data_IF_501306497109
#
_entry.id   IF_501306497109
#
_cell.length_a   1.000
_cell.length_b   1.000
_cell.length_c   1.000
_cell.angle_alpha   90.00
_cell.angle_beta   90.00
_cell.angle_gamma   90.00
#
_symmetry.space_group_name_H-M   'P 1'
#
loop_
_entity.id
_entity.type
_entity.pdbx_description
1 polymer ?
#
# COMPACT_ATOMS: atom_id res chain seq x y z
N UNK A 1 28.88 -60.91 26.88
CA UNK A 1 27.46 -60.74 26.76
C UNK A 1 27.03 -59.59 27.29
N UNK A 2 28.59 -58.67 28.46
CA UNK A 2 28.26 -57.66 28.87
C UNK A 2 28.83 -56.34 27.74
N UNK A 3 29.87 -56.49 27.06
CA UNK A 3 29.80 -55.44 26.45
C UNK A 3 28.99 -54.59 25.13
N UNK A 4 28.04 -55.54 24.72
CA UNK A 4 27.05 -55.27 23.71
C UNK A 4 25.67 -54.33 24.38
N UNK A 5 25.44 -54.62 25.48
CA UNK A 5 24.50 -54.01 26.18
C UNK A 5 25.18 -52.74 26.49
N UNK A 6 25.97 -52.53 27.37
CA UNK A 6 26.81 -51.28 27.55
C UNK A 6 27.31 -49.98 26.49
N UNK A 7 27.26 -50.64 25.23
CA UNK A 7 27.23 -50.22 24.16
C UNK A 7 25.93 -49.49 23.58
N UNK A 8 24.52 -50.15 24.00
CA UNK A 8 23.61 -49.87 23.84
C UNK A 8 22.90 -48.72 24.59
N UNK A 9 23.07 -49.42 26.04
CA UNK A 9 22.87 -48.28 26.87
C UNK A 9 23.77 -46.71 26.67
N UNK A 10 24.48 -46.61 26.75
CA UNK A 10 25.19 -45.33 25.99
C UNK A 10 24.79 -44.77 24.84
N UNK A 11 24.50 -45.96 23.87
CA UNK A 11 23.85 -44.81 22.78
C UNK A 11 22.41 -44.73 22.91
N UNK A 12 21.81 -45.12 23.79
CA UNK A 12 20.61 -44.80 24.69
C UNK A 12 20.65 -43.32 24.96
N UNK A 13 21.90 -43.16 25.88
CA UNK A 13 21.93 -42.19 26.66
C UNK A 13 22.41 -40.87 25.59
N UNK A 14 23.10 -41.18 24.70
CA UNK A 14 23.48 -39.83 23.67
C UNK A 14 21.92 -39.40 23.01
N UNK A 15 21.06 -40.57 22.23
CA UNK A 15 19.86 -40.38 21.81
C UNK A 15 19.33 -39.46 22.50
N UNK A 16 18.48 -39.66 23.79
CA UNK A 16 18.12 -38.93 24.67
C UNK A 16 18.61 -37.60 25.73
N UNK A 17 19.78 -37.14 25.04
CA UNK A 17 20.56 -36.47 25.44
C UNK A 17 20.47 -35.32 24.23
N UNK A 18 20.95 -36.19 23.21
CA UNK A 18 20.47 -35.10 21.37
C UNK A 18 18.96 -34.97 21.92
N UNK A 19 18.18 -35.73 22.05
CA UNK A 19 16.44 -35.07 21.67
C UNK A 19 16.13 -34.02 22.56
N UNK A 20 17.18 -34.25 24.00
CA UNK A 20 16.80 -33.32 25.23
C UNK A 20 17.35 -31.66 24.46
N UNK A 21 18.58 -31.84 24.04
CA UNK A 21 19.33 -30.73 23.23
C UNK A 21 18.32 -29.96 21.99
N UNK A 22 17.72 -30.88 21.09
CA UNK A 22 16.57 -30.44 20.01
C UNK A 22 15.25 -29.64 20.54
N UNK A 23 14.95 -30.10 21.76
CA UNK A 23 13.99 -29.85 22.66
C UNK A 23 13.84 -28.10 23.19
N UNK A 24 14.76 -27.68 23.33
CA UNK A 24 15.79 -25.87 23.94
C UNK A 24 15.69 -25.25 22.76
N UNK A 25 15.42 -25.22 21.45
CA UNK A 25 15.78 -24.73 20.57
C UNK A 25 13.84 -24.01 19.55
N UNK A 26 13.02 -24.81 20.75
CA UNK A 26 11.51 -24.38 20.27
C UNK A 26 11.08 -23.31 21.27
N UNK A 27 10.60 -22.09 20.68
CA UNK A 27 9.78 -21.14 20.99
C UNK A 27 10.64 -19.68 22.25
N UNK A 28 11.48 -19.10 21.37
CA UNK A 28 11.76 -17.89 21.19
C UNK A 28 11.07 -17.22 20.94
N UNK A 29 9.78 -16.84 21.53
CA UNK A 29 8.64 -15.69 21.07
C UNK A 29 9.51 -15.13 20.36
N UNK A 30 9.41 -14.45 19.08
CA UNK A 30 9.72 -12.77 18.32
C UNK A 30 9.10 -11.93 18.90
N UNK A 31 10.15 -11.23 19.96
CA UNK A 31 8.74 -9.91 20.43
C UNK A 31 9.35 -9.31 19.10
N UNK A 32 8.26 -8.05 18.68
CA UNK A 32 8.29 -7.43 17.79
C UNK A 32 8.26 -5.97 18.50
N UNK A 33 9.31 -5.34 17.89
CA UNK A 33 9.07 -3.42 17.75
C UNK A 33 8.40 -3.07 16.77
N UNK A 34 8.21 -1.62 16.66
CA UNK A 34 7.32 -1.02 15.71
C UNK A 34 8.00 -1.28 15.06
N UNK A 35 9.49 -1.06 14.52
CA UNK A 35 10.34 -0.65 13.50
C UNK A 35 10.15 -2.23 12.48
N UNK A 36 10.50 -3.30 13.56
CA UNK A 36 10.42 -4.78 12.85
C UNK A 36 9.12 -5.33 12.09
N UNK A 37 8.01 -4.46 13.08
CA UNK A 37 6.49 -4.72 12.09
C UNK A 37 6.40 -3.93 10.75
N UNK A 38 6.60 -2.80 11.20
CA UNK A 38 6.75 -1.86 9.44
C UNK A 38 7.77 -2.18 8.76
N UNK A 39 9.04 -2.98 8.80
CA UNK A 39 9.94 -4.04 7.91
C UNK A 39 9.29 -5.12 7.22
N UNK A 40 8.85 -5.78 7.95
CA UNK A 40 7.87 -6.66 7.78
C UNK A 40 6.79 -6.64 6.92
N UNK A 41 5.82 -5.82 7.03
CA UNK A 41 4.59 -5.03 6.52
C UNK A 41 5.15 -5.14 4.90
N UNK A 42 6.15 -3.94 4.95
CA UNK A 42 6.86 -3.12 3.53
C UNK A 42 7.34 -4.73 2.55
N UNK A 43 7.99 -5.63 3.29
CA UNK A 43 8.09 -6.86 2.49
C UNK A 43 7.34 -8.03 1.96
N UNK A 44 6.29 -7.89 2.73
CA UNK A 44 5.50 -8.90 2.33
C UNK A 44 4.13 -8.84 2.08
N UNK A 45 3.55 -7.03 2.05
CA UNK A 45 2.32 -6.32 1.88
C UNK A 45 1.77 -6.46 -0.18
N UNK A 46 0.98 -7.28 0.05
CA UNK A 46 0.01 -7.42 -1.45
C UNK A 46 -0.17 -5.84 -2.38
N UNK A 47 -0.57 -4.81 -1.31
CA UNK A 47 -0.60 -3.41 -1.95
C UNK A 47 0.73 -2.75 -2.01
N UNK A 48 1.75 -2.75 -1.73
CA UNK A 48 3.01 -2.42 -1.80
C UNK A 48 3.24 -3.34 -2.98
N UNK A 49 3.16 -4.58 -3.32
CA UNK A 49 3.53 -5.12 -4.54
C UNK A 49 2.97 -4.75 -5.52
N UNK A 50 1.70 -4.73 -5.83
CA UNK A 50 0.73 -4.32 -6.82
C UNK A 50 1.23 -2.93 -7.07
N UNK A 51 1.63 -1.81 -6.33
CA UNK A 51 2.15 -0.72 -6.65
C UNK A 51 3.45 -0.90 -7.35
N UNK A 52 4.64 -1.49 -7.07
CA UNK A 52 5.62 -2.17 -7.99
C UNK A 52 5.21 -2.94 -8.71
N UNK A 53 4.02 -3.55 -8.84
CA UNK A 53 4.02 -3.98 -10.68
C UNK A 53 3.11 -2.72 -11.58
N UNK A 54 2.44 -1.89 -10.89
CA UNK A 54 2.20 -0.81 -11.50
C UNK A 54 3.47 0.16 -12.57
N UNK A 55 4.63 0.63 -11.13
CA UNK A 55 5.55 0.98 -11.57
C UNK A 55 6.53 0.39 -12.85
N UNK A 56 6.51 -0.99 -12.83
CA UNK A 56 7.15 -2.14 -13.67
C UNK A 56 6.65 -2.13 -15.30
N UNK A 57 4.79 -1.74 -15.36
CA UNK A 57 4.62 -1.57 -16.59
C UNK A 57 4.72 0.00 -16.82
N UNK A 58 4.87 0.53 -16.08
CA UNK A 58 4.99 2.33 -16.46
C UNK A 58 6.67 1.96 -16.95
N UNK A 59 7.47 1.57 -16.53
CA UNK A 59 8.62 1.36 -16.93
C UNK A 59 8.76 0.80 -17.93
N UNK A 60 8.17 -0.43 -18.63
CA UNK A 60 8.22 -1.22 -19.77
C UNK A 60 7.19 -0.36 -20.83
N UNK A 61 6.45 1.01 -20.71
CA UNK A 61 5.79 1.51 -20.94
C UNK A 61 7.00 2.64 -21.22
N UNK A 62 7.29 3.39 -21.01
CA UNK A 62 8.62 4.32 -21.05
C UNK A 62 9.85 3.64 -22.39
N UNK A 63 10.29 2.35 -21.80
CA UNK A 63 11.04 1.62 -22.56
C UNK A 63 10.37 1.10 -24.14
N UNK A 64 9.20 1.07 -24.38
CA UNK A 64 8.37 0.90 -25.18
C UNK A 64 8.38 2.12 -26.33
N UNK A 65 8.53 3.67 -25.58
CA UNK A 65 8.32 4.29 -25.96
C UNK A 65 9.61 5.25 -27.08
N UNK A 66 10.54 4.39 -26.01
CA UNK A 66 12.01 4.68 -26.94
C UNK A 66 12.26 4.16 -28.10
N UNK A 67 11.95 2.24 -27.86
CA UNK A 67 11.57 1.79 -28.86
C UNK A 67 10.80 2.10 -30.17
N UNK A 68 9.65 2.80 -30.47
CA UNK A 68 9.09 3.27 -30.94
C UNK A 68 10.12 4.49 -32.07
N UNK A 69 10.86 4.51 -31.73
CA UNK A 69 11.59 4.86 -32.46
C UNK A 69 12.27 4.02 -33.52
N UNK A 70 12.86 2.87 -33.37
CA UNK A 70 12.89 1.95 -34.16
C UNK A 70 12.11 1.75 -35.25
N UNK A 71 12.10 0.91 -36.83
CA UNK A 71 11.49 0.88 -37.73
C UNK A 71 10.92 -0.69 -36.96
N UNK A 72 10.08 -0.88 -37.64
CA UNK A 72 8.84 -1.83 -37.87
C UNK A 72 8.77 -2.96 -38.61
N UNK A 73 9.03 -3.80 -38.49
CA UNK A 73 8.80 -4.75 -39.70
C UNK A 73 7.96 -5.92 -39.74
N UNK A 74 7.13 -5.80 -40.58
CA UNK A 74 5.85 -6.98 -40.77
C UNK A 74 6.12 -7.97 -41.78
N UNK A 75 5.89 -8.75 -41.32
CA UNK A 75 5.68 -10.08 -42.75
C UNK A 75 4.18 -10.41 -43.18
N UNK A 76 3.41 -10.62 -44.07
CA UNK A 76 2.44 -11.24 -44.49
C UNK A 76 2.09 -12.58 -45.53
N UNK A 77 1.60 -13.74 -45.17
CA UNK A 77 1.36 -14.56 -46.27
C UNK A 77 0.02 -14.79 -46.58
N UNK A 78 -0.86 -14.40 -47.69
CA UNK A 78 -2.05 -14.05 -48.31
C UNK A 78 -2.53 -15.53 -49.15
N UNK A 79 -3.35 -16.63 -48.67
CA UNK A 79 -4.29 -17.03 -49.45
C UNK A 79 -5.61 -16.91 -49.72
N UNK A 80 -5.52 -17.00 -50.87
CA UNK A 80 -7.02 -16.31 -51.37
C UNK A 80 -7.56 -16.94 -52.51
N UNK A 81 -8.57 -18.03 -52.74
CA UNK A 81 -9.55 -18.39 -53.73
C UNK A 81 -10.49 -17.00 -54.45
N UNK A 82 -10.22 -17.13 -55.52
CA UNK A 82 -11.53 -15.91 -55.80
C UNK A 82 -12.65 -16.89 -56.77
N UNK A 83 -13.98 -16.70 -56.56
CA UNK A 83 -15.21 -17.83 -57.59
C UNK A 83 -15.77 -16.69 -58.04
N UNK A 84 -16.47 -17.14 -59.28
CA UNK A 84 -16.69 -16.82 -60.22
C UNK A 84 -15.68 -15.78 -61.04
N UNK A 85 -16.48 -14.23 -61.64
CA UNK A 85 -15.86 -13.63 -62.54
C UNK A 85 -15.37 -12.29 -61.65
N UNK A 86 -14.06 -12.29 -61.85
CA UNK A 86 -12.75 -11.61 -61.39
C UNK A 86 -11.83 -11.07 -62.35
N UNK A 87 -11.24 -9.87 -61.97
CA UNK A 87 -10.35 -9.45 -62.90
C UNK A 87 -8.66 -10.58 -62.56
N UNK A 88 -8.14 -11.08 -63.52
CA UNK A 88 -6.93 -11.84 -63.44
C UNK A 88 -5.60 -11.01 -62.70
N UNK A 89 -5.16 -10.95 -61.41
CA UNK A 89 -4.19 -10.31 -61.32
C UNK A 89 -2.81 -9.72 -62.01
N UNK A 90 -2.62 -10.84 -63.02
CA UNK A 90 -1.34 -11.00 -63.94
C UNK A 90 -1.49 -9.91 -65.27
N UNK A 91 -2.68 -10.26 -65.50
CA UNK A 91 -3.30 -9.93 -66.86
C UNK A 91 -4.04 -8.67 -66.88
N UNK A 92 -4.96 -8.47 -65.91
CA UNK A 92 -6.00 -7.28 -65.82
C UNK A 92 -7.38 -7.88 -66.81
N UNK A 93 -7.36 -8.79 -67.61
CA UNK A 93 -8.42 -9.29 -67.88
C UNK A 93 -9.60 -10.14 -66.85
N UNK A 94 -10.55 -9.95 -67.71
CA UNK A 94 -11.87 -10.68 -66.89
C UNK A 94 -12.42 -11.73 -66.85
N UNK A 95 -11.47 -12.83 -65.91
CA UNK A 95 -11.70 -14.39 -65.90
C UNK A 95 -13.26 -15.06 -65.09
N UNK A 96 -13.64 -15.59 -66.20
CA UNK A 96 -14.65 -16.55 -65.05
C UNK A 96 -14.64 -18.11 -64.92
N UNK A 97 -13.55 -17.96 -64.09
CA UNK A 97 -13.27 -19.06 -63.20
C UNK A 97 -12.68 -19.03 -61.99
N UNK A 98 -12.85 -20.00 -61.15
CA UNK A 98 -12.22 -20.28 -59.86
C UNK A 98 -10.66 -19.90 -59.70
N UNK A 99 -10.01 -19.51 -59.31
CA UNK A 99 -8.42 -19.47 -59.00
C UNK A 99 -8.11 -19.27 -57.84
N UNK A 100 -6.79 -20.09 -57.46
CA UNK A 100 -6.15 -19.74 -56.23
C UNK A 100 -5.16 -18.41 -56.01
N UNK A 101 -4.68 -17.67 -55.49
CA UNK A 101 -3.36 -16.52 -55.46
C UNK A 101 -3.02 -16.65 -54.04
N UNK A 102 -1.73 -16.50 -53.75
CA UNK A 102 -0.70 -16.48 -53.05
C UNK A 102 0.17 -15.20 -53.13
N UNK A 103 0.07 -14.28 -52.03
CA UNK A 103 0.83 -13.16 -51.57
C UNK A 103 1.92 -12.98 -50.13
N UNK A 104 2.96 -12.73 -50.68
CA UNK A 104 4.12 -13.05 -49.38
C UNK A 104 4.53 -11.46 -49.39
N UNK A 105 4.11 -10.76 -48.22
CA UNK A 105 5.08 -9.47 -48.31
C UNK A 105 5.59 -9.28 -46.83
N UNK A 106 7.06 -8.30 -47.04
CA UNK A 106 8.02 -8.15 -45.98
C UNK A 106 8.02 -6.78 -45.74
N UNK A 107 7.62 -6.35 -45.01
CA UNK A 107 7.70 -4.48 -45.18
C UNK A 107 8.33 -3.96 -43.59
N UNK A 108 9.06 -2.53 -44.00
CA UNK A 108 9.93 -2.06 -43.28
C UNK A 108 9.23 -0.79 -43.16
N UNK A 109 8.57 -0.18 -41.89
CA UNK A 109 8.37 1.48 -42.05
C UNK A 109 9.37 1.98 -40.77
N UNK A 110 9.68 3.18 -40.98
CA UNK A 110 10.34 3.90 -39.70
C UNK A 110 9.91 5.65 -39.99
N UNK A 111 9.41 5.88 -38.68
CA UNK A 111 8.95 7.48 -38.77
C UNK A 111 10.64 8.51 -39.13
N UNK A 112 11.20 9.18 -39.37
CA UNK A 112 12.26 9.55 -38.96
C UNK A 112 11.81 11.20 -38.23
N UNK A 113 10.48 11.60 -38.91
CA UNK A 113 10.02 12.86 -38.28
C UNK A 113 8.45 13.30 -38.29
N UNK A 114 8.27 13.46 -36.74
CA UNK A 114 6.41 13.72 -36.54
C UNK A 114 6.61 14.67 -35.58
N UNK A 115 6.94 16.24 -36.34
CA UNK A 115 7.04 17.13 -35.38
C UNK A 115 7.42 16.78 -33.90
N UNK A 116 8.62 16.25 -33.24
CA UNK A 116 9.14 15.73 -32.25
C UNK A 116 7.83 15.31 -31.13
N UNK A 117 6.69 14.69 -32.08
CA UNK A 117 5.96 14.09 -31.13
C UNK A 117 6.52 12.59 -30.55
N UNK A 118 7.13 11.95 -30.76
CA UNK A 118 7.77 10.55 -30.67
C UNK A 118 8.96 10.68 -29.60
N UNK A 119 9.53 12.32 -29.37
CA UNK A 119 10.48 12.82 -28.25
C UNK A 119 9.82 13.04 -27.45
N UNK A 120 8.82 13.88 -27.76
CA UNK A 120 7.83 14.21 -26.41
C UNK A 120 7.05 13.17 -25.82
N UNK A 121 6.43 12.44 -26.23
CA UNK A 121 6.00 11.03 -25.75
C UNK A 121 7.06 10.30 -25.31
N UNK A 122 8.07 10.12 -25.16
CA UNK A 122 9.45 9.62 -24.17
C UNK A 122 9.55 10.30 -23.16
N UNK A 123 9.52 11.98 -23.17
CA UNK A 123 9.61 12.11 -22.01
C UNK A 123 8.55 12.64 -21.54
N UNK A 124 7.34 12.29 -21.81
CA UNK A 124 5.93 12.13 -20.85
C UNK A 124 5.94 10.88 -20.36
N UNK A 125 6.28 9.93 -21.18
CA UNK A 125 6.16 8.45 -20.23
C UNK A 125 7.34 8.49 -19.26
N UNK A 126 8.80 8.89 -19.29
CA UNK A 126 9.49 9.32 -18.38
C UNK A 126 9.02 9.53 -17.04
N UNK A 127 8.33 10.79 -17.33
CA UNK A 127 7.74 11.35 -16.09
C UNK A 127 6.95 10.51 -15.49
N UNK A 128 6.02 9.79 -16.36
CA UNK A 128 4.85 8.91 -15.50
C UNK A 128 5.79 7.93 -15.00
N UNK A 129 6.82 7.17 -15.53
CA UNK A 129 7.47 6.19 -14.83
C UNK A 129 8.02 6.85 -13.20
N UNK A 130 9.11 7.97 -13.21
CA UNK A 130 8.96 8.64 -12.43
C UNK A 130 7.79 8.94 -10.81
N UNK A 131 6.86 9.34 -11.61
CA UNK A 131 5.87 9.31 -10.93
C UNK A 131 5.43 8.17 -9.87
N UNK A 132 5.27 6.99 -11.06
CA UNK A 132 4.92 5.77 -10.17
C UNK A 132 5.81 5.37 -9.43
N UNK A 133 7.31 5.41 -9.52
CA UNK A 133 8.04 5.32 -8.37
C UNK A 133 7.81 6.16 -6.72
N UNK A 134 7.58 7.51 -6.94
CA UNK A 134 7.20 8.12 -5.67
C UNK A 134 6.01 7.84 -5.53
N UNK A 135 4.84 7.02 -5.78
CA UNK A 135 3.30 6.26 -5.90
C UNK A 135 4.34 4.92 -4.98
N UNK A 136 4.83 4.32 -5.16
CA UNK A 136 5.84 3.58 -4.40
C UNK A 136 6.03 3.65 -3.00
N UNK A 137 6.84 5.09 -2.50
CA UNK A 137 7.22 5.42 -1.67
C UNK A 137 5.83 5.95 -0.65
N UNK A 138 5.00 6.47 -1.47
CA UNK A 138 3.68 6.73 -0.77
C UNK A 138 3.04 5.51 -0.16
N UNK A 139 2.85 4.05 -0.93
CA UNK A 139 1.91 3.36 -0.38
C UNK A 139 2.90 2.60 0.97
N UNK A 140 4.51 2.55 1.14
CA UNK A 140 5.16 2.28 1.78
C UNK A 140 5.00 3.16 2.96
N UNK A 141 4.76 4.14 2.64
CA UNK A 141 4.61 5.32 4.37
C UNK A 141 3.18 5.29 4.54
N UNK A 142 2.03 5.20 3.86
CA UNK A 142 0.54 4.90 4.12
C UNK A 142 0.83 3.70 4.77
N UNK A 143 1.02 2.46 4.57
CA UNK A 143 1.46 0.83 4.64
C UNK A 143 1.80 1.07 6.45
N UNK A 144 2.62 1.99 6.21
CA UNK A 144 3.92 2.56 7.99
C UNK A 144 3.15 2.48 9.19
N UNK A 145 2.19 3.69 8.39
CA UNK A 145 0.93 4.53 9.21
C UNK A 145 0.00 3.54 9.88
N UNK A 146 -0.68 2.75 9.00
CA UNK A 146 -1.35 2.05 8.82
C UNK A 146 -1.03 0.75 10.29
N UNK A 147 0.24 0.37 9.98
CA UNK A 147 0.69 -0.97 11.18
C UNK A 147 1.18 0.17 12.40
N UNK A 148 1.33 1.14 12.36
CA UNK A 148 2.25 2.33 13.38
C UNK A 148 0.46 2.40 14.49
N UNK A 149 -0.44 2.92 13.73
CA UNK A 149 -1.95 2.82 14.30
C UNK A 149 -1.88 1.24 14.99
N UNK A 150 -2.16 0.52 14.25
CA UNK A 150 -2.62 -1.02 14.78
C UNK A 150 -1.81 -1.65 15.51
N UNK A 151 -0.28 -0.93 15.43
CA UNK A 151 0.71 -1.09 16.91
C UNK A 151 0.51 -0.55 18.13
N UNK A 152 -0.18 0.61 18.26
CA UNK A 152 -0.52 1.36 19.37
C UNK A 152 -1.73 1.15 19.85
N UNK A 153 -2.89 0.39 18.93
CA UNK A 153 -4.04 0.26 19.50
C UNK A 153 -3.83 -1.40 19.81
N UNK A 154 -3.10 -2.04 20.21
CA UNK A 154 -2.51 -3.06 21.06
C UNK A 154 -2.31 -2.64 22.36
N UNK A 155 -0.94 -1.73 22.24
CA UNK A 155 -0.84 -0.87 23.49
C UNK A 155 -2.06 -0.64 24.48
N UNK A 156 -2.41 0.33 23.58
CA UNK A 156 -4.11 0.53 24.36
C UNK A 156 -4.79 -0.23 24.86
N UNK A 157 -5.26 -1.79 24.67
CA UNK A 157 -5.75 -2.29 24.62
C UNK A 157 -5.13 -3.58 25.89
N UNK A 158 -3.53 -3.94 25.40
CA UNK A 158 -2.73 -4.29 26.65
C UNK A 158 -2.94 -3.63 28.26
N UNK A 159 -3.00 -2.20 27.47
CA UNK A 159 -3.32 -1.06 29.23
C UNK A 159 -4.50 -1.06 29.46
N UNK A 160 -5.51 -1.11 28.80
CA UNK A 160 -7.38 -1.75 29.46
C UNK A 160 -7.25 -3.14 30.05
N UNK A 161 -6.77 -3.50 29.61
CA UNK A 161 -6.45 -5.43 30.01
C UNK A 161 -5.91 -4.74 31.62
N UNK A 162 -4.61 -4.49 31.74
CA UNK A 162 -4.05 -4.06 33.11
C UNK A 162 -4.97 -3.48 33.78
N UNK A 163 -5.77 -1.89 33.47
CA UNK A 163 -6.25 -1.37 34.57
C UNK A 163 -7.86 -2.44 34.60
N UNK A 164 -7.77 -3.46 33.50
CA UNK A 164 -9.55 -4.16 34.15
C UNK A 164 -9.01 -5.34 35.36
N UNK A 165 -8.06 -5.69 35.08
CA UNK A 165 -7.16 -6.69 36.41
C UNK A 165 -7.12 -5.87 37.85
N UNK A 166 -6.31 -4.86 37.87
CA UNK A 166 -6.67 -4.22 39.11
C UNK A 166 -7.75 -3.98 39.44
N UNK A 167 -8.91 -3.44 38.84
CA UNK A 167 -10.14 -3.36 38.96
C UNK A 167 -10.89 -4.74 39.48
N UNK A 168 -10.20 -5.46 39.07
CA UNK A 168 -11.42 -6.92 39.30
C UNK A 168 -10.68 -7.88 40.84
N UNK A 169 -9.54 -7.31 40.91
CA UNK A 169 -8.87 -7.47 41.94
C UNK A 169 -9.32 -6.54 43.16
N UNK A 170 -9.93 -5.36 42.82
CA UNK A 170 -10.42 -4.47 44.13
C UNK A 170 -11.72 -4.97 44.32
N UNK A 171 -12.28 -5.73 42.84
CA UNK A 171 -13.54 -5.98 43.58
C UNK A 171 -13.51 -7.43 44.05
N UNK A 172 -12.93 -8.37 43.73
CA UNK A 172 -12.48 -9.39 44.71
C UNK A 172 -12.59 -9.59 45.74
N UNK A 173 -11.56 -8.50 45.89
CA UNK A 173 -11.02 -8.13 47.54
C UNK A 173 -12.60 -7.80 48.60
N UNK A 174 -12.78 -7.03 48.12
CA UNK A 174 -14.54 -6.36 48.08
C UNK A 174 -15.33 -7.29 48.57
N UNK A 175 -15.63 -8.45 47.52
CA UNK A 175 -16.57 -9.44 47.71
C UNK A 175 -16.15 -10.01 48.98
N UNK A 176 -15.00 -10.93 48.69
CA UNK A 176 -14.63 -11.46 50.21
C UNK A 176 -14.97 -11.00 51.60
N UNK A 177 -14.44 -9.79 51.42
CA UNK A 177 -14.73 -8.47 52.69
C UNK A 177 -16.21 -8.76 53.36
N UNK A 178 -17.16 -8.29 52.18
CA UNK A 178 -18.15 -8.60 52.48
C UNK A 178 -19.24 -10.11 52.54
N UNK A 179 -18.67 -11.25 52.14
CA UNK A 179 -18.57 -12.72 52.16
C UNK A 179 -18.52 -12.79 54.06
N UNK A 180 -17.42 -12.75 54.09
CA UNK A 180 -16.85 -12.94 55.39
C UNK A 180 -17.76 -11.98 56.53
N UNK A 181 -18.41 -10.54 56.51
CA UNK A 181 -18.95 -10.09 57.30
C UNK A 181 -20.44 -10.24 57.46
N UNK A 182 -20.80 -10.90 56.39
CA UNK A 182 -22.31 -11.70 56.14
C UNK A 182 -22.43 -12.74 57.00
N UNK A 183 -21.27 -13.83 56.70
CA UNK A 183 -21.03 -15.07 57.14
C UNK A 183 -20.84 -14.54 58.69
N UNK A 184 -20.76 -13.86 59.13
CA UNK A 184 -20.28 -12.96 60.98
C UNK A 184 -22.09 -12.32 61.06
N UNK A 185 -23.10 -11.97 60.59
CA UNK A 185 -23.81 -11.73 60.94
C UNK A 185 -23.51 -10.05 60.98
N UNK A 186 -22.87 -9.10 60.83
CA UNK A 186 -22.25 -8.11 60.64
C UNK A 186 -22.88 -7.25 59.37
N UNK A 187 -23.73 -8.06 57.82
CA UNK A 187 -23.79 -7.37 57.31
C UNK A 187 -24.95 -8.05 56.85
N UNK A 188 -25.88 -7.63 55.65
CA UNK A 188 -27.33 -7.40 55.30
C UNK A 188 -26.12 -8.98 53.78
N UNK A 189 -27.62 -9.79 53.92
CA UNK A 189 -27.24 -11.06 52.41
C UNK A 189 -27.11 -9.78 51.20
N UNK A 190 -28.31 -8.80 51.22
CA UNK A 190 -28.37 -7.83 49.97
C UNK A 190 -27.06 -7.35 49.71
N UNK A 191 -26.35 -6.74 50.60
CA UNK A 191 -24.76 -5.96 50.45
C UNK A 191 -24.20 -7.15 49.69
N UNK A 192 -24.10 -8.57 50.19
CA UNK A 192 -23.44 -9.75 49.37
C UNK A 192 -23.97 -9.82 47.79
N UNK A 193 -24.77 -9.90 47.38
CA UNK A 193 -25.26 -10.18 45.80
C UNK A 193 -25.04 -8.60 45.41
N UNK A 194 -24.98 -7.71 45.84
CA UNK A 194 -24.35 -6.18 45.45
C UNK A 194 -22.51 -5.95 45.13
N UNK A 195 -22.19 -6.53 46.04
CA UNK A 195 -20.41 -6.95 45.76
C UNK A 195 -20.40 -7.61 45.13
N UNK A 196 -21.45 -9.06 44.91
CA UNK A 196 -21.02 -10.17 43.74
C UNK A 196 -21.80 -9.38 42.30
N UNK A 197 -22.50 -8.68 41.94
CA UNK A 197 -22.96 -8.41 40.68
C UNK A 197 -21.49 -7.17 40.55
N UNK A 198 -20.95 -6.49 41.41
CA UNK A 198 -19.85 -5.62 41.20
C UNK A 198 -18.86 -6.32 40.60
N UNK A 199 -18.35 -7.49 40.96
CA UNK A 199 -17.07 -8.80 40.46
C UNK A 199 -17.32 -8.87 39.41
N UNK A 200 -18.70 -9.13 39.20
CA UNK A 200 -19.24 -10.28 37.70
C UNK A 200 -19.14 -9.04 36.83
N UNK A 201 -19.46 -8.09 37.09
CA UNK A 201 -19.48 -6.71 35.86
C UNK A 201 -17.71 -5.96 35.72
N UNK A 202 -16.73 -6.26 36.69
CA UNK A 202 -15.72 -6.48 36.33
C UNK A 202 -14.82 -7.57 35.36
N UNK A 203 -15.02 -8.81 36.15
CA UNK A 203 -15.01 -9.95 35.03
C UNK A 203 -15.62 -9.76 33.63
N UNK A 204 -16.95 -9.20 33.39
CA UNK A 204 -17.54 -9.33 32.21
C UNK A 204 -16.36 -8.11 31.51
N UNK A 205 -16.06 -6.69 31.88
CA UNK A 205 -15.12 -5.48 31.56
C UNK A 205 -13.70 -6.43 31.04
N UNK A 206 -13.04 -6.95 31.79
CA UNK A 206 -11.78 -7.99 31.58
C UNK A 206 -11.92 -8.89 30.20
N UNK A 207 -13.30 -9.11 30.30
CA UNK A 207 -13.34 -9.95 28.92
C UNK A 207 -13.21 -9.78 27.67
N UNK A 208 -14.25 -8.60 27.99
CA UNK A 208 -14.37 -7.55 26.51
C UNK A 208 -13.19 -7.02 25.96
N UNK A 209 -12.09 -6.58 27.44
CA UNK A 209 -10.66 -5.96 27.12
C UNK A 209 -10.05 -7.04 26.54
N UNK A 210 -10.00 -8.11 26.62
CA UNK A 210 -9.16 -8.98 26.31
C UNK A 210 -9.89 -9.80 24.59
N UNK A 211 -11.18 -9.72 24.60
CA UNK A 211 -11.46 -9.99 23.18
C UNK A 211 -11.16 -8.80 22.27
N UNK A 212 -11.03 -7.35 22.82
CA UNK A 212 -10.94 -6.40 22.16
C UNK A 212 -9.31 -6.19 21.44
N UNK A 213 -8.19 -6.56 22.65
CA UNK A 213 -6.46 -7.03 22.54
C UNK A 213 -6.75 -7.80 21.53
N UNK A 214 -7.18 -9.37 21.59
CA UNK A 214 -7.68 -10.35 20.30
C UNK A 214 -7.42 -9.78 18.91
N UNK A 215 -8.37 -9.06 18.78
CA UNK A 215 -9.01 -8.47 17.72
C UNK A 215 -7.63 -7.40 17.23
N UNK A 216 -7.62 -6.41 18.23
CA UNK A 216 -6.03 -5.63 17.72
C UNK A 216 -5.10 -6.01 17.19
N UNK A 217 -4.64 -7.12 18.12
CA UNK A 217 -3.66 -8.21 17.17
C UNK A 217 -4.10 -9.11 15.73
N UNK A 218 -5.26 -9.27 15.72
CA UNK A 218 -5.43 -9.76 14.49
C UNK A 218 -5.32 -8.58 13.05
N UNK A 219 -5.75 -7.61 13.47
CA UNK A 219 -6.03 -6.26 12.53
C UNK A 219 -4.36 -6.45 12.25
N UNK A 220 -3.15 -6.17 13.52
CA UNK A 220 -1.70 -5.64 13.06
C UNK A 220 -0.89 -6.93 12.13
N UNK A 221 -1.74 -8.39 12.45
CA UNK A 221 -0.91 -9.47 11.72
C UNK A 221 -1.44 -9.32 10.19
N UNK A 222 -3.06 -8.84 10.30
CA UNK A 222 -3.46 -8.50 8.71
C UNK A 222 -2.47 -7.43 7.72
N UNK A 223 -2.84 -6.25 8.56
CA UNK A 223 -1.63 -5.36 7.93
C UNK A 223 -0.90 -5.64 7.99
N UNK A 224 0.15 -6.32 8.09
CA UNK A 224 1.72 -7.11 8.09
C UNK A 224 1.57 -8.10 6.77
N UNK A 225 0.38 -8.88 6.51
CA UNK A 225 0.47 -9.60 5.37
C UNK A 225 1.15 -11.07 6.09
N UNK A 226 0.78 -11.32 7.85
CA UNK A 226 1.87 -12.58 8.25
C UNK A 226 1.00 -13.73 8.25
N UNK A 227 1.14 -14.71 7.33
CA UNK A 227 0.09 -15.72 7.42
C UNK A 227 0.77 -16.93 7.44
N UNK A 228 -0.53 -17.15 8.81
CA UNK A 228 0.02 -18.69 9.35
C UNK A 228 0.19 -18.39 11.18
N UNK A 229 0.17 -16.41 11.33
CA UNK A 229 0.56 -16.29 12.62
C UNK A 229 -0.81 -16.33 12.89
N UNK A 230 -0.99 -16.72 14.80
CA UNK A 230 -2.57 -16.51 15.37
C UNK A 230 -1.97 -15.76 16.26
N UNK A 231 -1.12 -14.80 16.91
CA UNK A 231 -1.14 -14.48 17.83
C UNK A 231 0.69 -13.56 17.60
N UNK A 232 0.46 -12.36 18.16
CA UNK A 232 1.55 -11.46 18.09
C UNK A 232 2.16 -10.97 19.71
N UNK A 233 3.48 -10.69 19.98
CA UNK A 233 3.72 -10.24 21.18
C UNK A 233 4.63 -9.19 21.13
N UNK A 234 4.11 -7.89 21.43
CA UNK A 234 5.04 -6.68 21.22
C UNK A 234 5.67 -6.82 22.55
N UNK A 235 7.23 -6.05 21.80
CA UNK A 235 8.34 -5.90 22.71
C UNK A 235 7.43 -4.65 24.04
N UNK A 236 7.89 -4.75 25.26
CA UNK A 236 7.74 -3.65 26.31
C UNK A 236 7.98 -2.65 25.72
N UNK A 237 7.72 -1.35 25.33
CA UNK A 237 8.35 0.20 25.44
C UNK A 237 8.12 0.49 27.03
N UNK A 238 9.28 -0.14 27.68
CA UNK A 238 8.89 0.85 29.26
C UNK A 238 9.50 2.23 28.88
N UNK A 239 8.15 2.80 29.68
CA UNK A 239 8.61 4.41 29.77
C UNK A 239 9.59 5.09 29.49
N UNK A 240 9.55 4.93 27.83
CA UNK A 240 10.19 6.76 27.07
C UNK A 240 9.34 7.42 27.18
N UNK A 241 10.13 8.05 29.00
CA UNK A 241 9.59 9.51 28.93
C UNK A 241 9.26 10.31 27.88
N UNK A 242 7.82 10.82 28.16
CA UNK A 242 7.15 11.67 26.55
C UNK A 242 7.90 12.68 26.82
N UNK A 243 9.10 12.40 25.38
CA UNK A 243 10.30 13.61 25.00
C UNK A 243 9.19 14.94 25.34
N UNK A 244 10.37 15.73 26.28
CA UNK A 244 9.96 16.77 26.51
C UNK A 244 8.99 17.81 25.35
N UNK A 245 7.67 18.18 25.95
CA UNK A 245 6.98 18.88 25.15
C UNK A 245 7.26 19.70 24.44
N UNK A 246 7.61 19.48 22.79
CA UNK A 246 8.42 20.96 22.57
C UNK A 246 6.61 21.65 22.11
N UNK A 247 6.62 22.98 22.95
CA UNK A 247 5.83 23.75 22.35
C UNK A 247 5.98 24.96 21.78
N UNK A 248 5.85 25.08 20.34
CA UNK A 248 6.15 25.64 19.29
C UNK A 248 6.10 25.11 17.83
N UNK A 249 5.64 24.22 17.45
CA UNK A 249 6.07 23.65 16.30
C UNK A 249 5.10 24.70 14.93
N UNK A 250 6.13 25.39 13.71
CA UNK A 250 5.66 25.90 12.81
C UNK A 250 5.17 25.91 11.91
N UNK A 251 3.93 26.01 11.93
CA UNK A 251 3.35 25.13 11.08
C UNK A 251 3.83 25.61 9.56
N UNK A 252 4.55 27.08 9.31
CA UNK A 252 4.84 27.24 7.78
C UNK A 252 6.32 26.65 7.79
N UNK A 253 6.92 26.35 8.79
CA UNK A 253 8.49 25.15 8.55
C UNK A 253 7.72 23.96 8.17
N UNK A 254 7.21 23.18 9.52
CA UNK A 254 7.01 22.01 8.99
C UNK A 254 6.00 22.06 7.38
N UNK A 255 5.24 22.11 7.12
CA UNK A 255 4.78 22.10 5.24
C UNK A 255 5.97 22.93 4.35
N UNK A 256 6.83 23.14 4.80
CA UNK A 256 7.85 23.39 3.81
C UNK A 256 8.68 22.64 3.81
N UNK A 257 8.98 22.02 5.02
CA UNK A 257 9.78 20.85 4.94
C UNK A 257 9.08 19.46 4.49
N UNK A 258 7.90 19.62 4.73
CA UNK A 258 7.08 18.23 4.26
C UNK A 258 6.67 18.47 2.78
N UNK A 259 6.32 19.51 2.20
CA UNK A 259 6.37 19.29 0.76
C UNK A 259 7.42 19.31 -0.14
N UNK A 260 8.67 19.60 0.25
CA UNK A 260 9.83 19.28 -0.34
C UNK A 260 9.99 17.72 -0.28
N UNK A 261 9.25 16.91 0.49
CA UNK A 261 9.67 15.62 0.31
C UNK A 261 9.24 14.59 0.47
N UNK A 262 7.78 14.48 0.29
CA UNK A 262 6.34 14.08 1.13
C UNK A 262 6.37 13.22 -0.99
N UNK A 263 6.52 11.94 -0.80
CA UNK A 263 6.44 11.35 -2.57
C UNK A 263 5.01 11.68 -2.89
N UNK A 264 3.61 11.67 -2.59
CA UNK A 264 2.39 11.86 -3.37
C UNK A 264 2.46 13.42 -3.66
N UNK A 265 2.99 14.95 -2.97
CA UNK A 265 3.24 16.02 -4.28
C UNK A 265 4.45 15.62 -5.05
N UNK A 266 5.45 15.31 -4.77
CA UNK A 266 6.59 15.13 -6.16
C UNK A 266 5.93 14.43 -6.96
N UNK A 267 5.08 13.13 -7.03
CA UNK A 267 4.80 12.29 -7.84
C UNK A 267 3.44 13.17 -8.67
N UNK A 268 2.80 13.80 -8.28
CA UNK A 268 1.52 15.21 -8.93
C UNK A 268 2.92 16.00 -9.69
N UNK A 269 3.83 16.92 -9.08
CA UNK A 269 4.82 17.02 -9.57
C UNK A 269 4.92 16.52 -10.94
N UNK A 270 5.74 15.31 -11.38
CA UNK A 270 6.26 14.52 -12.39
C UNK A 270 4.75 14.61 -13.10
N UNK A 271 3.49 14.47 -13.07
CA UNK A 271 2.31 14.19 -13.31
C UNK A 271 1.69 15.18 -14.14
N UNK A 272 2.11 16.52 -13.81
CA UNK A 272 1.75 17.78 -14.21
C UNK A 272 3.07 18.20 -15.17
N UNK A 273 4.11 17.57 -15.02
CA UNK A 273 5.38 17.47 -16.23
C UNK A 273 4.84 16.58 -17.71
N UNK A 274 4.42 15.09 -16.86
CA UNK A 274 4.18 14.36 -18.01
C UNK A 274 3.31 15.17 -18.90
N UNK A 275 1.79 15.51 -17.95
CA UNK A 275 0.73 16.34 -18.97
C UNK A 275 1.54 16.88 -19.92
N UNK A 276 1.89 18.42 -19.51
CA UNK A 276 2.84 19.39 -20.19
C UNK A 276 3.62 18.60 -21.49
N UNK A 277 4.14 17.70 -21.38
CA UNK A 277 5.03 17.20 -22.49
C UNK A 277 4.18 16.05 -23.36
N UNK A 278 2.95 15.62 -22.72
CA UNK A 278 1.96 14.86 -23.85
C UNK A 278 0.98 16.25 -24.53
N UNK A 279 1.06 17.08 -23.95
CA UNK A 279 0.38 18.22 -24.54
C UNK A 279 1.22 19.09 -25.73
N UNK A 280 2.30 18.93 -25.51
CA UNK A 280 3.44 18.91 -26.07
C UNK A 280 3.46 18.29 -27.93
N UNK A 281 3.50 16.67 -27.16
CA UNK A 281 3.58 15.63 -28.40
C UNK A 281 2.21 15.71 -29.33
N UNK A 282 0.99 16.15 -28.60
CA UNK A 282 -0.10 15.83 -29.72
C UNK A 282 0.29 17.58 -30.59
N UNK A 283 0.90 18.34 -30.34
CA UNK A 283 0.89 19.67 -30.61
C UNK A 283 2.39 18.86 -32.25
N UNK A 284 2.58 17.72 -32.05
CA UNK A 284 3.63 17.43 -33.36
C UNK A 284 2.78 17.07 -34.13
N UNK A 285 1.13 16.74 -33.94
CA UNK A 285 0.00 16.29 -35.31
C UNK A 285 -0.02 17.67 -36.02
N UNK A 286 0.24 18.75 -35.81
CA UNK A 286 -0.06 19.99 -36.93
C UNK A 286 1.00 20.44 -37.54
N UNK A 287 2.05 19.95 -37.54
CA UNK A 287 3.84 19.11 -38.32
C UNK A 287 3.46 18.52 -39.41
N UNK A 288 4.64 18.61 -40.15
CA UNK A 288 4.75 17.77 -41.37
C UNK A 288 5.30 16.66 -40.76
N UNK A 289 5.47 15.28 -41.48
CA UNK A 289 5.88 14.05 -40.72
C UNK A 289 6.55 13.07 -42.11
N UNK A 290 7.43 12.88 -41.57
CA UNK A 290 8.48 12.00 -43.03
C UNK A 290 9.00 10.78 -42.45
N UNK A 291 8.49 9.97 -43.05
CA UNK A 291 8.95 8.77 -43.34
C UNK A 291 9.35 7.68 -44.03
N UNK A 292 10.41 6.91 -44.05
CA UNK A 292 11.01 6.00 -44.79
C UNK A 292 10.07 4.40 -44.34
N UNK A 293 9.85 3.92 -45.68
CA UNK A 293 9.09 2.77 -45.87
C UNK A 293 10.06 1.79 -46.89
N UNK A 294 10.28 0.42 -46.69
CA UNK A 294 10.72 -0.74 -47.39
C UNK A 294 9.97 -1.41 -47.98
N UNK A 295 9.65 -2.42 -48.92
CA UNK A 295 8.91 -3.95 -49.01
C UNK A 295 9.91 -4.78 -49.82
N UNK A 296 9.51 -5.67 -49.53
CA UNK A 296 9.85 -7.10 -50.71
C UNK A 296 8.33 -7.95 -50.68
N UNK A 297 7.95 -8.14 -51.65
CA UNK A 297 6.96 -9.07 -52.30
C UNK A 297 7.31 -10.15 -53.37
N UNK A 298 6.26 -11.05 -53.53
CA UNK A 298 6.37 -11.81 -54.46
C UNK A 298 4.76 -12.49 -54.42
N UNK A 299 4.63 -12.98 -55.44
CA UNK A 299 3.02 -13.66 -55.67
C UNK A 299 3.03 -15.00 -56.30
N UNK A 300 1.65 -15.84 -56.07
CA UNK A 300 2.09 -16.86 -56.79
C UNK A 300 0.10 -16.86 -57.71
N UNK A 301 -0.02 -16.64 -58.79
CA UNK A 301 -1.28 -17.28 -59.19
C UNK A 301 -1.32 -17.92 -60.46
N UNK A 302 -2.77 -18.93 -59.66
CA UNK A 302 -2.96 -20.10 -60.49
C UNK A 302 -3.44 -19.66 -62.46
N UNK A 303 -3.95 -18.57 -62.61
CA UNK A 303 -3.87 -18.55 -63.65
C UNK A 303 -2.66 -17.73 -64.51
N UNK A 304 -1.39 -17.65 -63.88
CA UNK A 304 -0.13 -17.55 -64.70
C UNK A 304 0.18 -18.42 -65.40
N UNK A 305 -0.18 -18.78 -66.70
CA UNK A 305 0.42 -20.29 -67.26
C UNK A 305 1.21 -19.65 -68.52
N UNK A 306 2.52 -20.34 -69.33
CA UNK A 306 3.18 -20.40 -70.01
C UNK A 306 2.98 -20.08 -71.28
N UNK A 307 3.28 -20.07 -72.69
CA UNK A 307 2.96 -20.44 -74.00
C UNK A 307 2.37 -21.13 -74.53
N UNK A 308 2.02 -22.64 -73.50
CA UNK A 308 1.84 -23.53 -73.82
C UNK A 308 0.33 -23.56 -73.24
N UNK A 309 -0.05 -23.08 -72.65
CA UNK A 309 -1.34 -22.89 -71.57
C UNK A 309 -1.21 -23.43 -70.32
N UNK A 310 0.52 -24.00 -69.84
CA UNK A 310 0.54 -24.79 -68.73
C UNK A 310 0.30 -23.73 -67.35
N UNK A 311 0.03 -23.93 -66.34
CA UNK A 311 0.58 -22.54 -64.79
C UNK A 311 2.15 -23.55 -65.10
N UNK A 312 2.56 -22.13 -65.14
CA UNK A 312 3.92 -21.60 -63.98
C UNK A 312 3.93 -21.98 -62.76
N UNK A 313 4.99 -22.89 -62.65
CA UNK A 313 5.50 -23.84 -61.56
C UNK A 313 5.56 -22.63 -60.52
N UNK A 314 4.83 -22.71 -58.94
CA UNK A 314 5.21 -21.91 -57.77
C UNK A 314 6.62 -21.63 -57.65
N UNK A 315 7.55 -22.43 -57.51
CA UNK A 315 9.39 -22.26 -57.56
C UNK A 315 9.30 -20.80 -58.46
N UNK A 316 8.93 -21.06 -59.29
CA UNK A 316 9.33 -20.03 -60.55
C UNK A 316 8.97 -18.71 -60.74
N UNK A 317 7.29 -18.48 -60.15
CA UNK A 317 6.87 -17.35 -60.07
C UNK A 317 6.60 -17.01 -59.04
N UNK A 318 7.54 -17.65 -57.58
CA UNK A 318 8.18 -17.32 -56.33
C UNK A 318 9.04 -16.37 -56.37
N UNK A 319 10.35 -16.78 -57.76
CA UNK A 319 11.14 -16.02 -57.84
C UNK A 319 11.19 -15.02 -58.76
N UNK A 320 10.57 -15.58 -60.07
CA UNK A 320 10.35 -14.25 -61.14
C UNK A 320 9.51 -12.51 -60.55
N UNK A 321 8.51 -13.16 -59.75
CA UNK A 321 7.50 -12.22 -59.45
C UNK A 321 8.04 -11.52 -58.37
N UNK A 322 9.38 -11.39 -58.05
CA UNK A 322 9.55 -10.48 -56.87
C UNK A 322 10.22 -9.21 -57.14
N UNK A 323 9.14 -8.40 -56.34
CA UNK A 323 9.10 -6.94 -55.98
C UNK A 323 10.18 -6.36 -55.29
N UNK A 324 10.76 -5.34 -55.32
CA UNK A 324 11.89 -4.46 -54.14
C UNK A 324 11.23 -3.17 -54.22
N UNK A 325 11.29 -2.67 -53.33
CA UNK A 325 10.99 -1.19 -53.70
C UNK A 325 11.41 -0.15 -51.58
N UNK A 326 12.21 0.75 -52.38
CA UNK A 326 12.18 2.25 -51.02
C UNK A 326 11.86 3.30 -51.32
N UNK A 327 11.34 3.45 -50.30
CA UNK A 327 10.89 5.09 -50.56
C UNK A 327 10.76 5.77 -49.36
N UNK A 328 10.19 7.23 -49.88
CA UNK A 328 10.25 8.18 -48.49
C UNK A 328 8.65 9.18 -48.67
N UNK A 329 7.89 9.28 -47.73
CA UNK A 329 7.06 9.85 -47.31
C UNK A 329 7.03 11.27 -46.98
N UNK A 330 6.48 12.07 -47.43
CA UNK A 330 6.45 13.23 -46.70
C UNK A 330 4.66 13.19 -46.46
N UNK A 331 4.19 13.72 -45.26
CA UNK A 331 3.18 13.86 -45.19
C UNK A 331 2.19 15.36 -44.29
N UNK A 332 1.83 16.31 -45.56
CA UNK A 332 1.28 17.32 -44.63
C UNK A 332 0.56 17.98 -44.42
N UNK A 333 -0.07 18.28 -43.23
CA UNK A 333 -1.50 18.62 -42.89
C UNK A 333 -1.88 19.76 -43.18
N UNK A 334 -2.59 19.49 -44.54
CA UNK A 334 -3.22 20.89 -44.24
C UNK A 334 -4.28 21.43 -43.85
N UNK A 335 -5.22 20.44 -43.60
CA UNK A 335 -6.84 20.35 -43.04
C UNK A 335 -7.24 19.11 -42.00
N UNK A 336 -7.39 18.83 -41.17
CA UNK A 336 -7.98 17.72 -40.62
C UNK A 336 -9.59 17.95 -39.69
N UNK A 337 -10.24 18.99 -40.78
CA UNK A 337 -11.20 19.50 -40.00
C UNK A 337 -11.30 19.73 -39.08
N UNK A 338 -10.28 20.33 -38.39
CA UNK A 338 -9.87 20.72 -37.39
C UNK A 338 -10.43 20.41 -35.87
N UNK A 339 -10.36 18.79 -36.25
CA UNK A 339 -9.67 17.88 -35.28
C UNK A 339 -8.11 17.45 -34.54
N UNK A 340 -7.24 17.98 -35.13
CA UNK A 340 -5.83 18.06 -34.96
C UNK A 340 -6.15 19.54 -33.61
N UNK A 341 -6.81 20.39 -33.93
CA UNK A 341 -6.36 21.43 -33.01
C UNK A 341 -7.60 21.67 -31.81
N UNK A 342 -8.29 20.26 -31.78
CA UNK A 342 -9.63 20.02 -30.52
C UNK A 342 -8.73 19.38 -29.61
N UNK A 343 -7.88 18.42 -30.85
CA UNK A 343 -7.12 17.34 -29.54
C UNK A 343 -5.83 17.92 -28.94
N UNK A 344 -5.23 19.08 -29.54
CA UNK A 344 -4.17 19.81 -28.59
C UNK A 344 -5.28 20.82 -27.51
N UNK A 345 -6.02 21.44 -27.61
CA UNK A 345 -7.22 21.46 -26.71
C UNK A 345 -7.14 21.18 -25.41
N UNK A 346 -7.90 19.94 -25.99
CA UNK A 346 -8.55 18.71 -24.61
C UNK A 346 -7.02 18.28 -24.07
N UNK A 347 -5.40 17.99 -25.03
CA UNK A 347 -4.47 17.81 -24.01
C UNK A 347 -4.50 19.40 -23.11
N UNK A 348 -4.69 20.82 -23.78
CA UNK A 348 -4.29 21.57 -22.55
C UNK A 348 -5.10 21.88 -21.29
N UNK A 349 -6.13 21.10 -21.94
CA UNK A 349 -6.91 21.20 -20.69
C UNK A 349 -7.16 20.34 -19.55
N UNK A 350 -6.67 19.14 -20.08
CA UNK A 350 -5.64 17.81 -19.54
C UNK A 350 -4.47 18.47 -18.47
N UNK A 351 -3.54 19.07 -18.74
CA UNK A 351 -2.61 19.91 -18.54
C UNK A 351 -3.24 20.58 -17.25
N UNK A 352 -4.02 21.29 -17.64
CA UNK A 352 -4.96 22.46 -16.54
C UNK A 352 -4.90 21.34 -15.29
N UNK A 353 -6.37 20.36 -15.08
CA UNK A 353 -6.20 19.48 -14.75
C UNK A 353 -5.42 19.18 -13.65
N UNK A 354 -4.07 18.70 -14.73
CA UNK A 354 -3.28 17.88 -13.83
C UNK A 354 -2.33 18.78 -12.63
N UNK A 355 -2.39 20.69 -12.60
CA UNK A 355 -2.15 21.38 -12.23
C UNK A 355 -3.18 21.78 -11.21
N UNK A 356 -4.33 21.42 -11.32
CA UNK A 356 -5.50 21.96 -10.24
C UNK A 356 -4.95 20.35 -9.03
N UNK A 357 -5.11 19.32 -9.66
CA UNK A 357 -4.89 18.25 -8.87
C UNK A 357 -3.34 18.37 -7.81
N UNK A 358 -2.48 18.92 -8.65
CA UNK A 358 -1.58 19.35 -7.47
C UNK A 358 -1.19 20.32 -6.50
N UNK A 359 -2.02 21.59 -6.93
CA UNK A 359 -2.74 22.58 -6.09
C UNK A 359 -3.59 21.81 -4.90
N UNK A 360 -4.49 21.14 -5.75
CA UNK A 360 -5.55 20.53 -4.41
C UNK A 360 -4.23 19.32 -3.42
N UNK A 361 -3.90 18.58 -3.73
CA UNK A 361 -2.80 17.53 -3.26
C UNK A 361 -1.78 18.49 -1.96
N UNK A 362 -1.59 19.37 -2.58
CA UNK A 362 -0.68 20.78 -1.60
C UNK A 362 -1.23 21.43 -0.89
N UNK A 363 -2.89 21.64 -0.73
CA UNK A 363 -3.62 22.03 -0.21
C UNK A 363 -4.12 21.00 0.81
N UNK A 364 -4.14 19.76 0.37
CA UNK A 364 -4.85 18.57 1.54
C UNK A 364 -3.71 18.62 2.26
N UNK A 365 -2.25 17.91 2.00
CA UNK A 365 -1.09 18.02 2.59
C UNK A 365 -1.10 19.79 3.93
N UNK A 366 -1.25 20.30 3.39
CA UNK A 366 -0.81 22.23 4.40
C UNK A 366 -2.48 21.88 5.29
N UNK A 367 -3.74 21.25 4.94
CA UNK A 367 -5.03 21.19 6.12
C UNK A 367 -4.42 19.93 7.10
N UNK A 368 -4.00 18.82 6.69
CA UNK A 368 -3.44 17.67 7.71
C UNK A 368 -2.61 18.15 8.67
N UNK A 369 -1.65 19.05 8.04
CA UNK A 369 -0.67 19.70 9.03
C UNK A 369 -0.80 20.65 9.89
N UNK A 370 -2.27 21.55 9.29
CA UNK A 370 -2.38 22.11 10.15
C UNK A 370 -3.23 21.54 11.50
N UNK A 371 -3.81 20.36 11.11
CA UNK A 371 -4.85 19.48 11.93
C UNK A 371 -4.16 18.80 12.83
N UNK A 372 -2.69 18.14 12.40
CA UNK A 372 -1.77 17.71 13.47
C UNK A 372 -1.36 18.46 14.44
N UNK A 373 -1.01 19.84 14.06
CA UNK A 373 -0.28 20.80 15.03
C UNK A 373 -1.56 21.51 15.76
N UNK A 374 -2.45 21.46 15.23
CA UNK A 374 -3.58 22.03 16.37
C UNK A 374 -3.96 20.46 17.44
N UNK A 375 -3.93 19.42 16.74
CA UNK A 375 -4.22 18.61 17.65
C UNK A 375 -3.04 17.76 19.00
N UNK A 376 -2.23 18.19 18.80
CA UNK A 376 -1.13 18.35 19.11
C UNK A 376 -0.55 19.21 20.82
N UNK A 377 -1.35 20.52 20.10
CA UNK A 377 -1.67 21.58 21.75
C UNK A 377 -2.52 21.41 22.38
N UNK A 378 -3.69 20.29 21.50
CA UNK A 378 -4.85 20.17 22.45
C UNK A 378 -4.23 18.55 23.38
N UNK A 379 -3.69 17.78 22.66
CA UNK A 379 -3.62 16.54 23.44
C UNK A 379 -2.65 16.37 24.47
N UNK A 380 -1.24 17.88 24.39
CA UNK A 380 -0.97 18.03 25.40
C UNK A 380 -1.33 18.53 26.70
N UNK A 381 -2.54 19.34 25.91
CA UNK A 381 -3.06 19.82 27.71
C UNK A 381 -4.48 18.76 28.33
N UNK A 382 -4.77 17.83 27.05
CA UNK A 382 -5.39 16.94 27.58
C UNK A 382 -4.77 16.23 28.79
N UNK A 383 -3.66 15.27 27.91
CA UNK A 383 -2.81 14.72 28.71
C UNK A 383 -2.26 14.96 30.06
N UNK A 384 -2.17 16.27 29.97
CA UNK A 384 -1.43 17.01 31.59
C UNK A 384 -2.60 16.84 33.04
N UNK A 385 -4.33 17.54 31.98
CA UNK A 385 -5.46 17.51 32.83
C UNK A 385 -5.52 15.98 33.50
N UNK A 386 -5.51 15.39 32.40
CA UNK A 386 -6.11 13.58 32.90
C UNK A 386 -5.15 13.37 33.60
N UNK A 387 -3.61 13.38 33.34
CA UNK A 387 -3.05 12.72 34.18
C UNK A 387 -2.81 13.36 35.84
N UNK A 388 -3.22 14.64 36.28
CA UNK A 388 -3.69 14.92 37.60
C UNK A 388 -5.41 14.48 37.89
N UNK A 389 -6.13 13.95 37.12
CA UNK A 389 -7.51 13.75 37.36
C UNK A 389 -6.98 12.30 38.24
N UNK A 390 -6.15 11.29 37.29
CA UNK A 390 -5.78 10.32 37.65
C UNK A 390 -5.17 10.22 39.38
N UNK A 391 -4.34 10.81 39.30
CA UNK A 391 -3.17 11.27 40.87
C UNK A 391 -4.63 11.70 41.60
N UNK A 392 -5.17 12.85 41.75
CA UNK A 392 -6.56 12.79 42.74
C UNK A 392 -7.83 12.05 42.56
N UNK A 393 -7.98 10.97 41.60
CA UNK A 393 -9.21 10.18 41.63
C UNK A 393 -8.89 8.90 42.35
N UNK A 394 -7.26 8.65 42.41
CA UNK A 394 -6.48 7.74 43.19
C UNK A 394 -6.93 7.87 44.50
N UNK A 395 -6.10 8.88 44.99
CA UNK A 395 -6.03 9.33 46.05
C UNK A 395 -7.53 9.75 46.82
N UNK A 396 -8.36 9.72 46.10
CA UNK A 396 -10.34 9.75 46.74
C UNK A 396 -10.62 8.82 46.66
N UNK A 397 -10.03 7.36 45.78
CA UNK A 397 -10.63 5.99 45.95
C UNK A 397 -9.50 5.14 47.24
N UNK A 398 -8.31 5.42 47.29
CA UNK A 398 -7.91 5.08 48.60
C UNK A 398 -8.36 5.57 49.85
N UNK A 399 -8.95 7.13 49.91
CA UNK A 399 -9.58 7.47 50.95
C UNK A 399 -10.87 6.55 51.55
N UNK A 400 -11.39 6.34 50.42
CA UNK A 400 -12.82 6.01 50.42
C UNK A 400 -12.59 4.88 50.65
N UNK A 401 -11.48 3.84 50.18
CA UNK A 401 -11.22 1.88 50.77
C UNK A 401 -11.38 2.57 52.12
N UNK A 402 -10.30 3.36 52.81
CA UNK A 402 -9.99 3.17 54.13
C UNK A 402 -11.53 3.62 55.04
N UNK A 403 -12.25 4.68 54.59
CA UNK A 403 -13.63 4.56 55.24
C UNK A 403 -14.45 3.16 55.22
N UNK A 404 -14.01 2.70 54.18
CA UNK A 404 -15.12 1.50 54.09
C UNK A 404 -15.20 0.45 54.63
N UNK A 405 -13.07 0.09 54.72
CA UNK A 405 -13.20 -0.99 56.00
C UNK A 405 -13.45 -0.64 57.65
N UNK A 406 -13.35 0.70 57.79
CA UNK A 406 -14.04 1.51 58.77
C UNK A 406 -15.81 1.66 59.32
N UNK A 407 -16.32 1.36 57.93
CA UNK A 407 -17.99 1.37 58.15
C UNK A 407 -18.00 3.05 58.17
N UNK A 408 -17.48 3.48 57.73
CA UNK A 408 -17.98 4.96 57.59
C UNK A 408 -18.44 5.97 56.49
N UNK A 409 -18.79 4.44 55.09
CA UNK A 409 -19.05 4.38 54.30
C UNK A 409 -19.84 3.26 53.70
N UNK A 410 -21.06 3.76 52.81
CA UNK A 410 -21.75 2.20 52.20
C UNK A 410 -20.55 1.70 50.92
N UNK A 411 -20.87 0.60 50.57
CA UNK A 411 -20.59 -0.26 49.27
C UNK A 411 -20.85 0.68 48.07
N UNK A 412 -21.77 1.16 47.94
CA UNK A 412 -22.04 2.70 46.53
C UNK A 412 -21.20 3.57 46.07
N UNK A 413 -20.93 4.00 47.85
CA UNK A 413 -19.77 5.40 47.45
C UNK A 413 -18.52 4.74 47.04
N UNK A 414 -17.93 3.02 47.88
CA UNK A 414 -16.79 3.16 47.50
C UNK A 414 -16.90 2.71 45.75
N UNK A 415 -17.62 1.93 45.43
CA UNK A 415 -18.06 1.40 43.81
C UNK A 415 -18.10 2.98 42.44
N UNK A 416 -18.03 3.68 43.45
CA UNK A 416 -18.24 4.99 42.68
C UNK A 416 -17.06 5.58 42.73
N UNK A 417 -16.46 5.28 43.89
CA UNK A 417 -15.02 5.88 43.88
C UNK A 417 -14.52 5.13 43.07
N UNK A 418 -13.99 4.21 43.30
CA UNK A 418 -13.60 2.74 41.73
C UNK A 418 -13.54 3.47 41.04
N UNK A 419 -14.58 3.22 40.31
CA UNK A 419 -15.04 3.57 39.34
C UNK A 419 -14.89 5.06 38.28
N UNK A 420 -14.42 5.84 39.36
CA UNK A 420 -14.19 6.91 39.04
C UNK A 420 -12.50 7.36 38.68
N UNK A 421 -11.94 6.14 39.33
CA UNK A 421 -10.15 6.23 39.44
C UNK A 421 -10.16 5.33 38.15
N UNK A 422 -10.95 4.17 37.82
CA UNK A 422 -10.72 3.30 36.80
C UNK A 422 -11.46 3.95 34.69
N UNK A 423 -12.24 4.76 34.87
CA UNK A 423 -12.43 6.02 34.20
C UNK A 423 -11.13 6.59 33.34
N UNK A 424 -10.60 7.11 34.95
CA UNK A 424 -9.38 8.27 34.61
C UNK A 424 -8.44 7.66 33.87
N UNK A 425 -7.66 6.42 34.57
CA UNK A 425 -7.44 5.77 34.54
C UNK A 425 -6.97 5.42 33.03
N UNK A 426 -8.42 4.83 32.23
CA UNK A 426 -8.63 4.44 30.43
C UNK A 426 -8.48 5.77 30.33
N UNK A 427 -8.92 7.21 30.24
CA UNK A 427 -8.89 7.97 29.70
C UNK A 427 -7.30 8.70 29.93
N UNK A 428 -6.66 8.98 30.54
CA UNK A 428 -5.52 9.29 30.36
C UNK A 428 -4.38 8.45 29.45
N UNK A 429 -4.69 7.17 29.68
CA UNK A 429 -4.22 6.03 28.58
C UNK A 429 -4.24 6.00 27.38
N UNK A 430 -5.58 6.70 26.92
CA UNK A 430 -5.91 6.97 25.37
C UNK A 430 -5.64 8.56 25.16
N UNK A 431 -5.56 9.14 25.87
CA UNK A 431 -4.78 10.57 25.11
C UNK A 431 -3.31 10.41 25.52
N UNK A 432 -2.38 9.58 26.14
CA UNK A 432 -1.65 9.47 26.09
C UNK A 432 -1.10 8.77 25.05
N UNK A 433 -1.50 7.92 24.25
CA UNK A 433 -1.23 7.25 23.39
C UNK A 433 -1.47 7.82 21.86
N UNK A 434 -2.14 8.23 21.75
CA UNK A 434 -3.11 9.61 20.73
C UNK A 434 -2.07 10.69 20.77
N UNK A 435 -1.44 11.26 22.19
CA UNK A 435 -0.76 12.04 21.51
C UNK A 435 0.63 11.57 21.21
N UNK A 436 0.64 10.18 21.76
CA UNK A 436 2.57 9.90 20.74
C UNK A 436 2.26 9.22 19.49
N UNK A 437 1.37 8.94 18.96
CA UNK A 437 0.78 8.68 17.54
C UNK A 437 0.93 10.39 16.66
N UNK A 438 0.26 10.91 17.67
CA UNK A 438 0.15 12.47 16.65
C UNK A 438 1.63 12.97 16.65
N UNK A 439 2.83 12.66 17.85
CA UNK A 439 4.12 13.45 17.70
C UNK A 439 4.98 12.58 16.69
N UNK A 440 4.60 11.23 17.09
CA UNK A 440 5.07 10.35 15.75
C UNK A 440 5.00 10.79 14.48
N UNK A 441 4.03 11.16 13.80
CA UNK A 441 3.20 11.38 13.05
C UNK A 441 3.87 13.08 12.61
N UNK A 442 4.06 13.84 13.35
CA UNK A 442 4.71 15.47 13.06
C UNK A 442 6.11 15.17 12.87
N UNK A 443 6.79 14.46 13.71
CA UNK A 443 8.37 13.51 13.37
C UNK A 443 8.70 13.21 11.71
N UNK A 444 7.60 12.63 11.50
CA UNK A 444 7.58 12.44 10.31
C UNK A 444 7.60 13.29 9.30
N UNK A 445 6.47 14.05 9.32
CA UNK A 445 6.77 15.37 8.24
C UNK A 445 7.79 16.58 8.64
N UNK A 446 8.56 16.69 9.70
CA UNK A 446 9.70 16.92 10.01
C UNK A 446 11.09 16.55 9.39
N UNK A 447 10.92 15.87 8.43
CA UNK A 447 11.54 14.70 7.83
C UNK A 447 12.80 13.68 8.94
N UNK A 448 12.46 13.64 10.14
CA UNK A 448 12.47 12.85 11.14
C UNK A 448 12.39 11.52 10.59
N UNK A 449 13.85 10.52 10.75
CA UNK A 449 13.69 8.95 9.90
C UNK A 449 13.08 7.89 11.39
N UNK A 450 11.33 7.94 11.03
CA UNK A 450 10.70 7.39 11.68
C UNK A 450 10.41 6.17 11.17
N UNK A 451 10.64 5.66 10.36
CA UNK A 451 10.75 4.26 9.87
C UNK A 451 12.02 4.20 8.53
N UNK A 452 12.33 3.24 8.76
CA UNK A 452 13.69 3.16 7.55
C UNK A 452 13.27 2.50 6.39
N UNK A 453 12.28 3.91 5.69
CA UNK A 453 11.80 3.15 4.64
C UNK A 453 12.57 3.52 3.53
N UNK A 454 13.39 3.07 3.11
CA UNK A 454 14.57 3.26 1.60
C UNK A 454 14.10 2.27 0.26
#
# INVERSE_FOLDING_TARGET
MNLAQDIIMRLKTYITSLFLITSVVAFSQKLWTLEACVDYAIEHNLQVKNTTYNNDSSKESYRQSVRDLLPTVSGSADYTIRYGRSADPQTNDFVNTDFFSNNYSLNANLDLFRGFQKLNTIRASKFIYKATQEDILQEKFLLAFRVMSAYYDIKFFEGLVANSLEQLEISQGNYDLVAKQVELGLMAGADLYEAESNLLGDKLLLTQNRNQLTNAKLVLIQEMNWTGASDIQLQETMGQEMAAMEEGISLDSLYKTARDFVPLVKSQEYRVTAAKKQMQATRGSLYPSLSLFAGYGTSYFETNVDQNGEVIPFKTQFTDNQSKFVGAQLNIPISSGWSNHSRVKQQKIAYMQAKNNLEIQEQELFQLLQQLVQDNRALIAEYEQSAKQVESQKIAFDIAQKRYEKGLINALELFQAKNLYGVAQNQNLQVGLRLKVNQSTIDFYNGLPIFNIN
#
